data_IF_784013212580
#
_entry.id   IF_784013212580
#
_cell.length_a   1.000
_cell.length_b   1.000
_cell.length_c   1.000
_cell.angle_alpha   90.00
_cell.angle_beta   90.00
_cell.angle_gamma   90.00
#
_symmetry.space_group_name_H-M   'P 1'
#
loop_
_entity.id
_entity.type
_entity.pdbx_description
1 polymer ?
#
# COMPACT_ATOMS: atom_id res chain seq x y z
N UNK A 1 87.37 33.30 41.58
CA UNK A 1 86.39 32.72 40.68
C UNK A 1 85.71 34.00 40.01
N UNK A 2 85.50 35.06 38.65
CA UNK A 2 85.17 35.99 38.33
C UNK A 2 83.76 35.69 38.36
N UNK A 3 82.68 36.13 39.05
CA UNK A 3 81.34 36.02 39.12
C UNK A 3 81.01 36.81 37.65
N UNK A 4 80.41 36.02 36.75
CA UNK A 4 79.82 37.10 35.71
C UNK A 4 79.04 38.02 36.02
N UNK A 5 79.05 38.93 35.39
CA UNK A 5 77.98 40.16 36.13
C UNK A 5 76.21 39.32 35.43
N UNK A 6 75.34 39.16 36.35
CA UNK A 6 73.95 39.04 36.06
C UNK A 6 73.69 40.18 35.07
N UNK A 7 72.85 39.64 34.37
CA UNK A 7 71.78 40.64 33.36
C UNK A 7 70.78 40.77 34.21
N UNK A 8 70.17 41.78 34.65
CA UNK A 8 68.84 42.04 35.24
C UNK A 8 67.84 42.86 34.23
N UNK A 9 66.59 42.32 34.01
CA UNK A 9 65.51 43.14 33.21
C UNK A 9 64.53 43.11 34.10
N UNK A 10 63.48 44.31 33.91
CA UNK A 10 62.15 44.47 34.06
C UNK A 10 61.35 43.98 33.34
N UNK A 11 61.64 43.36 31.92
CA UNK A 11 60.62 43.12 31.09
C UNK A 11 61.38 41.46 31.03
N UNK A 12 59.77 40.57 30.65
CA UNK A 12 60.04 39.23 31.01
C UNK A 12 60.70 38.24 29.87
N UNK A 13 59.86 39.51 28.59
CA UNK A 13 60.34 38.71 27.18
C UNK A 13 61.98 39.05 27.22
N UNK A 14 62.60 39.95 27.73
CA UNK A 14 63.77 40.36 27.39
C UNK A 14 65.12 39.40 28.38
N UNK A 15 64.22 38.32 29.03
CA UNK A 15 64.98 37.77 30.02
C UNK A 15 65.64 36.62 29.05
N UNK A 16 67.01 36.60 29.62
CA UNK A 16 67.59 35.34 28.45
C UNK A 16 67.22 34.03 28.97
N UNK A 17 66.96 33.66 30.47
CA UNK A 17 66.45 32.40 30.88
C UNK A 17 65.45 32.59 31.91
N UNK A 18 64.15 31.98 31.97
CA UNK A 18 63.58 32.25 32.65
C UNK A 18 62.77 30.44 32.90
N UNK A 19 62.72 30.22 34.16
CA UNK A 19 62.18 28.87 34.78
C UNK A 19 60.65 29.23 35.36
N UNK A 20 59.88 28.31 34.32
CA UNK A 20 58.25 28.08 34.53
C UNK A 20 58.16 27.16 35.54
N UNK A 21 57.41 27.70 36.78
CA UNK A 21 56.39 27.06 37.89
C UNK A 21 55.06 26.59 37.85
N UNK A 22 54.74 25.44 38.33
CA UNK A 22 52.89 25.76 38.67
C UNK A 22 53.39 25.77 39.75
N UNK A 23 54.12 25.73 40.85
CA UNK A 23 53.89 25.88 41.92
C UNK A 23 53.89 27.62 42.45
N UNK A 24 53.38 28.20 42.91
CA UNK A 24 53.00 29.40 43.25
C UNK A 24 54.25 29.72 44.43
N UNK A 25 54.39 29.04 45.55
CA UNK A 25 55.19 28.72 46.99
C UNK A 25 56.86 29.12 46.16
N UNK A 26 57.00 28.17 44.73
CA UNK A 26 58.32 27.70 44.80
C UNK A 26 58.91 29.55 44.07
N UNK A 27 57.83 29.95 43.45
CA UNK A 27 57.72 31.38 42.55
C UNK A 27 58.28 32.62 43.83
N UNK A 28 57.65 32.48 44.86
CA UNK A 28 57.20 33.29 45.81
C UNK A 28 58.58 33.50 46.60
N UNK A 29 58.76 31.93 46.74
CA UNK A 29 59.90 31.82 47.64
C UNK A 29 61.39 32.54 47.05
N UNK A 30 61.55 31.99 46.06
CA UNK A 30 62.47 32.72 44.95
C UNK A 30 62.77 33.73 44.96
N UNK A 31 61.70 34.43 44.39
CA UNK A 31 61.93 36.00 44.81
C UNK A 31 62.18 36.51 45.80
N UNK A 32 61.77 36.07 46.61
CA UNK A 32 61.85 36.50 47.94
C UNK A 32 63.88 36.44 48.45
N UNK A 33 63.90 35.43 48.08
CA UNK A 33 65.48 34.66 48.34
C UNK A 33 66.12 36.09 47.24
N UNK A 34 66.28 36.05 46.06
CA UNK A 34 66.89 36.66 45.23
C UNK A 34 67.15 38.23 45.05
N UNK A 35 65.87 38.96 45.95
CA UNK A 35 66.04 40.21 46.75
C UNK A 35 66.57 40.16 47.91
N UNK A 36 66.88 39.12 49.20
CA UNK A 36 67.26 39.12 50.36
C UNK A 36 68.96 39.02 49.79
N UNK A 37 69.66 38.21 49.07
CA UNK A 37 71.08 38.01 48.50
C UNK A 37 71.35 39.06 47.81
N UNK A 38 70.84 40.06 47.63
CA UNK A 38 70.89 41.23 46.85
C UNK A 38 71.56 41.00 45.58
N UNK A 39 70.77 39.56 44.49
CA UNK A 39 71.11 39.09 43.24
C UNK A 39 70.20 39.84 42.56
N UNK A 40 69.10 40.18 42.92
CA UNK A 40 68.10 40.86 41.53
C UNK A 40 67.37 42.14 42.43
N UNK A 41 66.90 43.17 41.85
CA UNK A 41 66.25 44.38 42.62
C UNK A 41 64.47 43.95 42.63
N UNK A 42 63.94 44.44 43.36
CA UNK A 42 62.91 43.95 43.95
C UNK A 42 61.56 44.47 42.81
N UNK A 43 62.21 45.32 41.68
CA UNK A 43 61.96 45.50 40.44
C UNK A 43 61.98 44.64 39.35
N UNK A 44 63.21 43.73 39.51
CA UNK A 44 63.40 43.10 38.61
C UNK A 44 62.58 41.44 38.30
N UNK A 45 62.68 40.65 37.45
CA UNK A 45 62.50 39.71 37.06
C UNK A 45 63.08 38.73 38.20
N UNK A 46 61.97 37.66 39.17
CA UNK A 46 62.67 36.29 39.17
C UNK A 46 63.21 35.63 37.98
N UNK A 47 64.17 34.57 38.59
CA UNK A 47 64.36 33.39 37.89
C UNK A 47 63.19 32.67 37.28
N UNK A 48 62.80 32.38 38.36
CA UNK A 48 61.24 31.40 38.73
C UNK A 48 60.20 32.37 38.43
N UNK A 49 59.52 31.84 37.51
CA UNK A 49 58.36 32.88 37.49
C UNK A 49 56.97 31.70 37.06
N UNK A 50 56.08 32.13 37.87
CA UNK A 50 55.02 31.28 37.89
C UNK A 50 53.82 31.27 36.34
N UNK A 51 53.68 30.11 36.34
CA UNK A 51 52.51 30.06 35.41
C UNK A 51 51.81 30.92 34.94
N UNK A 52 51.04 31.15 35.64
CA UNK A 52 49.85 32.25 35.39
C UNK A 52 50.68 33.59 35.33
N UNK A 53 51.30 34.45 35.86
CA UNK A 53 52.71 35.60 35.49
C UNK A 53 52.65 35.26 34.21
N UNK A 54 53.62 34.44 34.06
CA UNK A 54 53.85 34.10 32.55
C UNK A 54 52.81 34.39 31.45
N UNK A 55 51.70 33.33 31.74
CA UNK A 55 50.72 33.96 30.89
C UNK A 55 49.81 34.52 30.61
N UNK A 56 49.44 35.80 31.85
CA UNK A 56 49.20 36.79 31.87
C UNK A 56 49.70 37.81 31.21
N UNK A 57 51.40 37.51 31.43
CA UNK A 57 52.14 38.80 30.66
C UNK A 57 52.16 38.47 28.95
N UNK A 58 52.12 37.80 28.72
CA UNK A 58 51.86 36.76 27.05
C UNK A 58 49.96 37.73 26.94
N UNK A 59 48.99 37.32 27.61
CA UNK A 59 47.99 37.46 27.13
C UNK A 59 47.93 39.15 27.33
N UNK A 60 48.66 39.98 28.35
CA UNK A 60 48.48 41.50 27.93
C UNK A 60 49.38 41.90 27.19
N UNK A 61 50.55 41.57 26.69
CA UNK A 61 51.48 41.75 25.63
C UNK A 61 51.23 41.95 23.98
N UNK A 62 49.91 40.78 24.06
CA UNK A 62 49.58 40.04 22.86
C UNK A 62 47.72 40.61 22.74
N UNK A 63 47.44 40.65 23.46
CA UNK A 63 45.92 40.71 23.77
C UNK A 63 45.38 41.99 23.79
N UNK A 64 46.33 43.12 24.08
CA UNK A 64 45.40 44.46 24.01
C UNK A 64 45.93 45.91 22.71
N UNK A 65 46.48 45.53 21.94
CA UNK A 65 46.46 46.50 20.79
C UNK A 65 47.20 45.60 19.77
N UNK A 66 47.10 44.34 19.18
CA UNK A 66 47.38 44.01 18.06
C UNK A 66 46.36 43.63 17.18
N UNK A 67 45.48 44.64 16.07
CA UNK A 67 44.78 44.39 15.48
C UNK A 67 44.45 42.78 14.75
N UNK A 68 45.55 42.23 14.77
CA UNK A 68 46.00 41.00 14.12
C UNK A 68 46.13 40.02 14.95
N UNK A 69 45.33 39.68 15.88
CA UNK A 69 45.49 38.44 16.63
C UNK A 69 44.77 37.62 16.21
N UNK A 70 44.89 36.54 14.46
CA UNK A 70 44.75 35.47 14.81
C UNK A 70 45.48 34.81 15.85
N UNK A 71 44.11 34.51 16.80
CA UNK A 71 44.29 33.11 17.76
C UNK A 71 44.60 31.94 17.15
N UNK A 72 45.48 31.03 17.19
CA UNK A 72 45.61 29.95 16.33
C UNK A 72 44.07 29.19 16.25
N UNK A 73 43.60 28.91 15.31
CA UNK A 73 42.39 28.46 15.08
C UNK A 73 42.59 26.83 15.48
N UNK A 74 44.03 26.33 16.01
CA UNK A 74 44.41 24.59 16.31
C UNK A 74 44.09 25.36 17.83
N UNK A 75 44.14 25.90 18.33
CA UNK A 75 44.66 26.64 19.99
C UNK A 75 43.46 26.17 20.83
N UNK A 76 42.10 27.36 20.14
CA UNK A 76 40.82 27.28 19.93
C UNK A 76 40.30 26.15 19.89
N UNK A 77 40.35 25.55 19.21
CA UNK A 77 39.91 24.19 18.87
C UNK A 77 40.58 22.95 19.99
N UNK A 78 41.80 23.02 20.05
CA UNK A 78 42.35 22.08 21.17
C UNK A 78 41.91 22.47 22.72
N UNK A 79 41.68 23.64 22.94
CA UNK A 79 40.80 24.12 24.19
C UNK A 79 39.45 23.56 24.08
N UNK A 80 38.73 23.92 23.23
CA UNK A 80 37.60 23.22 23.15
C UNK A 80 37.23 22.12 22.88
N UNK A 81 38.12 21.24 22.62
CA UNK A 81 38.44 19.74 23.20
C UNK A 81 38.40 19.49 24.35
N UNK A 82 39.53 20.12 24.86
CA UNK A 82 39.98 19.68 26.15
C UNK A 82 39.11 20.31 27.44
N UNK A 83 37.82 21.03 26.81
CA UNK A 83 36.85 21.13 27.83
C UNK A 83 35.70 20.38 27.41
N UNK A 84 35.38 19.98 25.71
CA UNK A 84 34.51 18.85 25.50
C UNK A 84 34.71 17.07 26.07
N UNK A 85 36.36 17.32 26.27
CA UNK A 85 36.86 16.28 27.13
C UNK A 85 36.17 15.86 28.07
N UNK A 86 35.56 14.31 28.49
CA UNK A 86 35.21 13.78 29.78
C UNK A 86 35.98 13.48 30.58
N UNK A 87 35.52 14.34 32.10
CA UNK A 87 36.86 14.53 32.68
C UNK A 87 36.39 13.32 33.69
N UNK A 88 37.21 12.13 33.97
CA UNK A 88 37.60 11.21 34.81
C UNK A 88 37.06 11.30 36.21
N UNK A 89 37.39 12.51 36.65
CA UNK A 89 37.36 12.98 38.02
C UNK A 89 35.83 13.32 38.43
N UNK A 90 35.35 13.84 37.75
CA UNK A 90 33.72 14.03 37.95
C UNK A 90 33.08 12.90 37.66
N UNK A 91 33.42 11.66 36.78
CA UNK A 91 32.57 10.23 36.97
C UNK A 91 33.07 9.75 38.24
N UNK A 92 34.43 9.41 38.19
CA UNK A 92 34.39 9.19 39.69
C UNK A 92 33.82 9.56 40.76
N UNK A 93 33.77 11.27 41.21
CA UNK A 93 32.53 11.63 42.02
C UNK A 93 31.29 10.70 42.14
N UNK A 94 31.02 10.96 41.10
CA UNK A 94 29.37 10.62 40.68
C UNK A 94 29.44 8.81 41.28
N UNK A 95 30.39 8.33 40.52
CA UNK A 95 30.47 6.96 40.97
C UNK A 95 30.56 6.75 42.43
N UNK A 96 31.43 7.31 43.45
CA UNK A 96 31.61 7.45 44.54
C UNK A 96 30.68 7.62 45.19
N UNK A 97 29.37 8.74 44.47
CA UNK A 97 28.70 9.00 46.03
C UNK A 97 27.36 7.92 45.49
N UNK A 98 27.39 7.78 44.54
CA UNK A 98 26.16 6.85 43.91
C UNK A 98 26.50 5.36 44.74
N UNK A 99 27.90 4.90 44.69
CA UNK A 99 27.89 3.77 45.79
C UNK A 99 27.88 3.87 47.15
N UNK A 100 28.00 5.11 47.57
CA UNK A 100 27.50 5.58 48.98
C UNK A 100 26.13 5.35 48.96
N UNK A 101 25.30 5.37 48.63
CA UNK A 101 23.96 5.58 48.25
C UNK A 101 23.37 4.43 48.64
N UNK A 102 24.60 3.09 48.01
CA UNK A 102 24.30 2.09 48.27
C UNK A 102 23.68 1.29 46.57
N UNK A 103 22.87 1.93 46.23
CA UNK A 103 21.85 1.71 44.70
C UNK A 103 22.80 0.84 43.97
N UNK A 104 23.00 -0.47 43.51
CA UNK A 104 23.72 -0.90 42.70
C UNK A 104 23.09 -1.37 41.25
N UNK A 105 21.63 -1.09 41.03
CA UNK A 105 21.37 -0.48 40.14
C UNK A 105 21.75 0.52 39.36
N UNK A 106 21.98 1.84 40.22
CA UNK A 106 21.94 3.06 39.23
C UNK A 106 23.18 3.20 39.11
N UNK A 107 24.30 2.31 39.88
CA UNK A 107 25.89 1.93 39.28
C UNK A 107 26.12 1.41 38.01
N UNK A 108 25.56 0.13 37.94
CA UNK A 108 25.14 -0.08 36.70
C UNK A 108 24.53 0.69 35.80
N UNK A 109 23.99 1.70 36.08
CA UNK A 109 23.03 2.58 35.01
C UNK A 109 24.03 3.44 34.59
N UNK A 110 24.62 3.98 35.73
CA UNK A 110 26.09 5.04 35.57
C UNK A 110 26.95 4.38 34.34
N UNK A 111 27.52 3.40 34.70
CA UNK A 111 28.16 2.60 33.40
C UNK A 111 27.87 2.68 32.41
N UNK A 112 26.31 2.15 31.77
CA UNK A 112 25.87 2.55 30.60
C UNK A 112 25.73 3.51 30.02
N UNK A 113 25.21 4.83 30.82
CA UNK A 113 25.12 5.90 30.85
C UNK A 113 26.65 6.54 30.25
N UNK A 114 27.44 6.50 30.94
CA UNK A 114 29.04 7.00 30.81
C UNK A 114 29.61 6.18 29.77
N UNK A 115 28.94 5.25 29.38
CA UNK A 115 29.71 4.20 28.12
C UNK A 115 29.07 5.35 26.40
N UNK A 116 28.15 6.46 26.87
CA UNK A 116 27.59 6.59 25.44
C UNK A 116 28.16 8.17 25.73
N UNK A 117 28.57 9.02 24.43
CA UNK A 117 29.16 10.03 24.68
C UNK A 117 28.57 11.42 25.19
N UNK A 118 26.94 11.15 24.66
CA UNK A 118 26.34 12.50 25.03
C UNK A 118 25.70 12.40 25.72
N UNK A 119 25.85 10.98 26.94
CA UNK A 119 25.23 10.93 28.21
C UNK A 119 26.09 11.63 28.88
N UNK A 120 27.30 11.46 28.61
CA UNK A 120 28.60 11.84 29.27
C UNK A 120 28.96 13.48 29.28
N UNK A 121 28.67 13.84 28.09
CA UNK A 121 28.26 15.56 27.88
C UNK A 121 27.21 16.33 28.33
N UNK A 122 25.71 16.03 28.60
CA UNK A 122 25.23 15.82 29.42
C UNK A 122 25.81 16.27 30.93
N UNK A 123 26.03 15.22 31.52
CA UNK A 123 26.93 15.17 33.04
C UNK A 123 27.65 16.28 33.11
N UNK A 124 28.48 16.43 32.14
CA UNK A 124 29.99 17.78 32.34
C UNK A 124 29.25 18.96 31.91
N UNK A 125 28.15 19.16 31.20
CA UNK A 125 27.67 20.65 30.83
C UNK A 125 26.94 20.72 32.22
N UNK A 126 26.20 20.00 32.82
CA UNK A 126 25.59 19.97 34.03
C UNK A 126 26.26 20.89 35.04
N UNK A 127 27.79 19.80 35.78
CA UNK A 127 28.56 20.09 36.41
C UNK A 127 29.42 21.22 36.14
N UNK A 128 29.27 21.34 35.39
CA UNK A 128 30.48 22.19 34.25
C UNK A 128 32.37 21.57 34.85
N UNK A 129 32.10 20.63 34.39
CA UNK A 129 33.43 19.76 34.47
C UNK A 129 34.31 20.06 35.95
N UNK A 130 33.49 20.09 37.13
CA UNK A 130 33.95 20.07 38.55
C UNK A 130 33.31 19.33 39.06
N UNK A 131 34.02 18.30 39.96
CA UNK A 131 34.09 17.22 40.50
C UNK A 131 33.61 17.66 42.24
N UNK A 132 33.31 18.74 42.49
CA UNK A 132 32.92 19.32 43.88
C UNK A 132 31.14 19.60 43.40
N UNK A 133 30.56 19.67 42.55
CA UNK A 133 29.67 19.96 41.89
C UNK A 133 28.06 18.48 41.79
N UNK A 134 28.85 17.57 41.84
CA UNK A 134 28.04 16.45 42.53
C UNK A 134 27.35 15.79 44.01
N UNK A 135 26.78 15.87 44.30
CA UNK A 135 26.08 15.91 45.65
C UNK A 135 25.36 14.96 45.98
N UNK A 136 25.05 14.26 47.23
CA UNK A 136 23.85 12.99 47.27
C UNK A 136 22.47 13.89 46.85
N UNK A 137 22.07 14.94 47.21
CA UNK A 137 21.27 15.71 46.62
C UNK A 137 20.94 15.74 45.60
N UNK A 138 22.11 16.42 44.71
CA UNK A 138 21.46 16.47 43.06
C UNK A 138 21.64 15.56 42.17
N UNK A 139 22.33 14.19 42.62
CA UNK A 139 22.27 13.02 41.43
C UNK A 139 21.50 12.43 40.90
N UNK A 140 20.23 12.62 42.15
CA UNK A 140 19.04 11.79 40.49
C UNK A 140 18.72 12.56 40.02
N UNK A 141 18.66 14.15 39.71
CA UNK A 141 18.40 14.92 38.84
C UNK A 141 19.60 15.19 37.72
N UNK A 142 21.19 15.24 37.92
CA UNK A 142 21.56 14.24 36.87
C UNK A 142 21.71 13.57 36.00
N UNK A 143 21.01 12.35 37.12
CA UNK A 143 20.42 10.98 36.54
C UNK A 143 19.84 11.36 35.20
N UNK A 144 18.62 12.17 35.85
CA UNK A 144 17.56 12.11 35.09
C UNK A 144 18.01 12.99 33.56
N UNK A 145 18.89 14.08 33.34
CA UNK A 145 19.13 15.05 32.93
C UNK A 145 20.17 14.08 32.03
N UNK A 146 20.77 13.11 32.20
CA UNK A 146 21.78 12.10 31.64
C UNK A 146 20.48 10.87 30.65
N UNK A 147 19.32 10.70 31.12
CA UNK A 147 18.74 9.93 30.55
C UNK A 147 17.99 10.52 29.42
N UNK A 148 17.68 11.55 29.66
CA UNK A 148 17.13 12.57 28.48
C UNK A 148 17.35 12.18 27.54
N UNK A 149 18.48 12.14 26.76
CA UNK A 149 19.21 12.46 25.32
C UNK A 149 19.64 10.65 24.80
N UNK A 150 19.22 10.17 25.45
CA UNK A 150 19.54 8.61 24.84
C UNK A 150 18.02 7.82 25.19
N UNK A 151 16.74 8.35 25.91
CA UNK A 151 15.08 8.43 25.62
C UNK A 151 15.03 9.32 24.19
N UNK A 152 15.55 10.45 23.77
CA UNK A 152 15.06 11.26 22.86
C UNK A 152 16.13 10.44 20.99
N UNK A 153 17.16 9.64 21.49
CA UNK A 153 17.83 8.60 20.28
C UNK A 153 16.81 7.76 19.95
N UNK A 154 16.63 6.75 21.05
CA UNK A 154 15.65 5.94 21.16
C UNK A 154 14.52 5.88 20.49
N UNK A 155 13.35 7.38 20.74
CA UNK A 155 12.65 8.05 20.44
C UNK A 155 12.55 8.47 19.06
N UNK A 156 13.54 8.93 18.73
CA UNK A 156 13.88 8.81 17.14
C UNK A 156 14.10 7.83 16.39
N UNK A 157 14.88 6.90 16.85
CA UNK A 157 15.32 5.42 16.60
C UNK A 157 13.61 4.85 16.03
N UNK A 158 12.90 4.63 17.23
CA UNK A 158 11.93 4.14 16.71
C UNK A 158 10.52 4.98 16.10
N UNK A 159 10.56 6.44 15.68
CA UNK A 159 10.03 7.18 15.01
C UNK A 159 10.53 6.83 13.56
N UNK A 160 11.46 6.52 13.26
CA UNK A 160 12.11 6.39 11.83
C UNK A 160 11.55 4.93 11.44
N UNK A 161 12.10 3.52 12.39
CA UNK A 161 11.70 2.72 11.74
C UNK A 161 10.23 2.31 11.64
N UNK A 162 9.12 2.99 12.70
CA UNK A 162 8.03 2.83 12.30
C UNK A 162 7.38 2.92 11.20
N UNK A 163 8.13 4.63 11.08
CA UNK A 163 7.55 5.43 9.96
C UNK A 163 8.04 4.80 8.68
N UNK A 164 9.04 3.99 8.42
CA UNK A 164 9.32 2.36 7.30
C UNK A 164 8.53 1.51 6.99
N UNK A 165 8.02 0.95 8.32
CA UNK A 165 6.72 -0.13 8.39
C UNK A 165 5.84 0.10 7.98
N UNK A 166 5.62 1.46 8.69
CA UNK A 166 4.28 2.18 7.94
C UNK A 166 3.94 2.49 6.46
N UNK A 167 5.31 2.75 5.87
CA UNK A 167 5.40 2.99 4.15
C UNK A 167 5.40 1.61 3.70
N UNK A 168 6.39 0.79 4.18
CA UNK A 168 5.99 -0.75 3.64
C UNK A 168 4.59 -1.41 3.61
N UNK A 169 4.30 -0.91 4.68
CA UNK A 169 2.12 -1.19 5.02
C UNK A 169 1.42 -0.66 4.08
N UNK A 170 1.67 0.35 3.80
CA UNK A 170 0.83 1.83 2.52
C UNK A 170 1.45 0.82 1.47
N UNK A 171 2.70 0.64 1.01
CA UNK A 171 3.15 -0.16 -0.46
C UNK A 171 2.60 -1.54 -0.51
N UNK A 172 2.77 -2.14 0.23
CA UNK A 172 1.95 -3.65 0.09
C UNK A 172 0.47 -3.48 0.09
N UNK A 173 -0.13 -2.61 0.82
CA UNK A 173 -1.73 -2.36 0.54
C UNK A 173 -2.07 -1.66 -0.75
N UNK A 174 -1.72 -1.01 -1.12
CA UNK A 174 -1.68 0.04 -2.47
C UNK A 174 -1.71 -1.17 -3.76
N UNK A 175 -0.32 -2.16 -3.91
CA UNK A 175 -0.49 -3.32 -4.56
C UNK A 175 -1.28 -4.26 -4.75
N UNK A 176 -1.86 -4.60 -3.19
CA UNK A 176 -2.98 -5.73 -3.28
C UNK A 176 -4.49 -4.80 -3.31
N UNK A 177 -4.81 -3.35 -3.48
CA UNK A 177 -5.97 -2.77 -3.84
C UNK A 177 -5.96 -2.76 -5.31
N UNK A 178 -5.02 -2.62 -6.08
CA UNK A 178 -4.37 -2.89 -7.85
C UNK A 178 -4.21 -4.13 -8.04
N UNK A 179 -3.86 -4.92 -7.39
CA UNK A 179 -4.64 -6.52 -8.03
C UNK A 179 -6.33 -6.85 -7.68
N UNK A 180 -7.11 -6.83 -6.09
CA UNK A 180 -8.14 -6.60 -6.40
C UNK A 180 -8.68 -5.70 -7.39
N UNK A 181 -8.51 -4.61 -8.26
CA UNK A 181 -8.92 -3.65 -9.11
C UNK A 181 -8.80 -4.23 -10.47
N UNK A 182 -8.38 -4.53 -10.88
CA UNK A 182 -7.15 -5.51 -11.80
C UNK A 182 -8.05 -6.95 -11.59
N UNK A 183 -8.48 -7.78 -11.09
CA UNK A 183 -9.29 -9.02 -11.32
C UNK A 183 -10.63 -8.27 -10.82
N UNK A 184 -11.00 -7.27 -10.44
CA UNK A 184 -12.47 -6.99 -10.52
C UNK A 184 -12.54 -6.60 -12.03
N UNK A 185 -12.03 -5.94 -12.60
CA UNK A 185 -12.17 -5.29 -14.19
C UNK A 185 -11.92 -6.54 -15.13
N UNK A 186 -11.32 -7.81 -14.48
CA UNK A 186 -11.30 -9.12 -15.39
C UNK A 186 -12.57 -9.42 -15.29
N UNK A 187 -12.98 -9.60 -13.98
CA UNK A 187 -14.56 -10.38 -13.57
C UNK A 187 -15.30 -9.42 -14.57
N UNK A 188 -15.22 -8.69 -14.31
CA UNK A 188 -16.45 -7.07 -15.34
C UNK A 188 -16.25 -7.99 -16.86
N UNK A 189 -15.17 -7.75 -17.48
CA UNK A 189 -15.06 -8.09 -18.96
C UNK A 189 -15.51 -9.75 -19.16
N UNK A 190 -15.53 -10.52 -18.50
CA UNK A 190 -15.86 -12.28 -18.69
C UNK A 190 -17.31 -12.05 -18.14
N UNK A 191 -18.07 -11.11 -17.39
CA UNK A 191 -19.44 -11.15 -17.39
C UNK A 191 -19.68 -10.40 -18.77
N UNK A 192 -19.40 -9.99 -18.84
CA UNK A 192 -20.02 -8.69 -20.29
C UNK A 192 -19.94 -9.54 -21.33
N UNK A 193 -18.81 -10.90 -21.57
CA UNK A 193 -19.18 -11.37 -22.74
C UNK A 193 -19.91 -12.36 -22.51
N UNK A 194 -20.30 -13.07 -21.34
CA UNK A 194 -21.01 -14.28 -21.25
C UNK A 194 -22.36 -13.28 -21.15
N UNK A 195 -22.83 -12.17 -20.69
CA UNK A 195 -23.62 -11.75 -21.31
C UNK A 195 -24.42 -11.45 -23.01
N UNK A 196 -23.05 -10.87 -23.70
CA UNK A 196 -23.03 -11.30 -24.84
C UNK A 196 -23.67 -12.39 -26.06
N UNK A 197 -22.14 -13.12 -25.03
CA UNK A 197 -22.59 -14.49 -25.66
C UNK A 197 -23.69 -15.41 -25.32
N UNK A 198 -24.75 -15.22 -24.42
CA UNK A 198 -26.06 -15.78 -24.03
C UNK A 198 -26.85 -14.82 -24.68
N UNK A 199 -26.73 -13.10 -24.98
CA UNK A 199 -27.88 -12.80 -26.00
C UNK A 199 -27.40 -13.04 -27.50
N UNK A 200 -26.37 -13.04 -27.98
CA UNK A 200 -25.86 -14.03 -29.04
C UNK A 200 -26.86 -15.26 -29.11
N UNK A 201 -26.44 -16.24 -28.23
CA UNK A 201 -27.06 -17.57 -28.38
C UNK A 201 -28.98 -17.04 -28.41
N UNK A 202 -29.19 -16.43 -27.37
CA UNK A 202 -30.89 -16.19 -27.42
C UNK A 202 -31.34 -15.72 -28.44
N UNK A 203 -31.05 -14.48 -29.57
CA UNK A 203 -31.10 -14.27 -30.76
C UNK A 203 -31.16 -15.37 -31.87
N UNK A 204 -30.48 -16.32 -31.50
CA UNK A 204 -29.90 -16.98 -32.67
C UNK A 204 -30.92 -18.52 -32.40
N UNK A 205 -31.50 -18.67 -30.89
CA UNK A 205 -32.92 -20.06 -30.66
C UNK A 205 -33.88 -19.23 -31.12
N UNK A 206 -34.37 -17.81 -31.55
CA UNK A 206 -35.47 -16.68 -31.49
C UNK A 206 -35.24 -16.66 -33.02
N UNK A 207 -34.18 -16.84 -33.80
CA UNK A 207 -34.66 -17.06 -35.25
C UNK A 207 -34.66 -18.48 -35.76
N UNK A 208 -34.09 -19.25 -35.25
CA UNK A 208 -34.35 -20.59 -35.50
C UNK A 208 -36.03 -20.73 -35.30
N UNK A 209 -36.26 -20.74 -34.04
CA UNK A 209 -38.24 -20.89 -33.64
C UNK A 209 -38.61 -20.58 -34.54
N UNK A 210 -38.65 -18.91 -35.15
CA UNK A 210 -39.48 -18.26 -36.02
C UNK A 210 -39.39 -18.93 -37.59
N UNK A 211 -38.12 -19.31 -38.13
CA UNK A 211 -37.45 -19.88 -39.20
C UNK A 211 -38.56 -21.16 -39.31
N UNK A 212 -38.38 -22.41 -38.18
CA UNK A 212 -39.39 -23.46 -38.03
C UNK A 212 -40.62 -23.17 -37.87
N UNK A 213 -41.27 -22.12 -37.50
CA UNK A 213 -42.59 -21.98 -37.37
C UNK A 213 -43.27 -20.96 -39.03
N UNK A 214 -42.05 -20.93 -39.57
CA UNK A 214 -42.63 -20.90 -40.78
C UNK A 214 -42.64 -21.48 -42.02
N UNK A 215 -41.66 -22.78 -41.70
CA UNK A 215 -41.85 -23.72 -42.52
C UNK A 215 -43.37 -24.65 -41.77
N UNK A 216 -43.34 -24.82 -40.78
CA UNK A 216 -44.58 -25.64 -40.51
C UNK A 216 -46.12 -24.69 -40.70
N UNK A 217 -46.20 -23.62 -40.52
CA UNK A 217 -46.99 -22.73 -41.65
C UNK A 217 -46.99 -22.89 -43.03
N UNK A 218 -46.10 -22.69 -43.53
CA UNK A 218 -45.93 -23.34 -45.28
C UNK A 218 -46.64 -24.57 -45.46
N UNK A 219 -46.14 -25.90 -44.50
CA UNK A 219 -46.87 -27.00 -44.46
C UNK A 219 -48.43 -26.69 -44.44
N UNK A 220 -48.99 -26.41 -43.26
CA UNK A 220 -49.96 -26.28 -43.37
C UNK A 220 -50.97 -25.60 -44.52
N UNK A 221 -50.58 -24.43 -44.84
CA UNK A 221 -50.72 -23.85 -46.41
C UNK A 221 -51.05 -24.49 -47.53
N UNK A 222 -49.99 -25.50 -47.74
CA UNK A 222 -49.78 -26.70 -48.93
C UNK A 222 -51.21 -27.59 -48.59
N UNK A 223 -50.81 -27.93 -47.55
CA UNK A 223 -52.02 -28.58 -46.99
C UNK A 223 -53.54 -28.41 -47.01
N UNK A 224 -53.91 -27.44 -46.56
CA UNK A 224 -55.30 -26.54 -46.82
C UNK A 224 -55.74 -26.09 -48.45
N UNK A 225 -54.29 -25.91 -49.41
CA UNK A 225 -54.50 -25.30 -50.23
C UNK A 225 -54.66 -26.67 -51.33
N UNK A 226 -54.10 -27.96 -51.15
CA UNK A 226 -54.34 -29.56 -51.32
C UNK A 226 -56.19 -29.89 -51.38
N UNK A 227 -55.97 -29.88 -49.98
CA UNK A 227 -57.23 -29.99 -49.60
C UNK A 227 -58.51 -29.57 -50.17
N UNK A 228 -58.28 -28.20 -50.34
CA UNK A 228 -59.21 -26.93 -51.12
C UNK A 228 -59.22 -27.28 -52.68
N UNK A 229 -58.10 -27.80 -52.98
CA UNK A 229 -58.11 -28.35 -54.95
C UNK A 229 -58.76 -29.41 -55.00
N UNK A 230 -58.41 -30.40 -53.99
CA UNK A 230 -59.16 -31.85 -54.25
C UNK A 230 -60.72 -31.52 -54.05
N UNK A 231 -60.96 -30.26 -53.27
CA UNK A 231 -62.46 -29.90 -52.27
C UNK A 231 -63.14 -29.39 -54.33
N UNK A 232 -62.66 -28.50 -54.72
CA UNK A 232 -62.86 -27.80 -55.96
C UNK A 232 -63.19 -28.80 -57.18
N UNK A 233 -61.92 -29.84 -56.95
CA UNK A 233 -62.04 -30.81 -58.79
C UNK A 233 -63.42 -31.89 -58.38
N UNK A 234 -63.42 -32.19 -57.27
CA UNK A 234 -64.82 -32.77 -56.76
C UNK A 234 -66.00 -32.38 -56.91
N UNK A 235 -66.03 -30.74 -57.09
CA UNK A 235 -67.36 -30.01 -57.02
C UNK A 235 -67.42 -29.82 -58.50
N UNK A 236 -66.43 -29.73 -59.00
CA UNK A 236 -66.14 -29.65 -60.93
C UNK A 236 -67.06 -30.91 -60.89
N UNK A 237 -66.52 -31.75 -60.90
CA UNK A 237 -66.84 -33.07 -61.37
C UNK A 237 -68.10 -33.82 -60.86
N UNK A 238 -68.93 -33.24 -59.87
CA UNK A 238 -70.54 -32.89 -59.77
C UNK A 238 -71.62 -31.75 -60.98
N UNK A 239 -70.92 -30.70 -61.10
CA UNK A 239 -71.17 -30.15 -62.46
C UNK A 239 -71.05 -30.43 -63.71
N UNK A 240 -69.90 -31.58 -63.82
CA UNK A 240 -70.07 -32.11 -65.35
C UNK A 240 -71.85 -32.30 -66.11
N UNK A 241 -71.80 -32.37 -67.09
CA UNK A 241 -73.04 -33.03 -67.95
C UNK A 241 -72.42 -34.66 -67.93
N UNK A 242 -73.35 -35.70 -67.45
CA UNK A 242 -72.52 -37.10 -67.43
C UNK A 242 -73.79 -37.60 -68.55
N UNK A 243 -73.12 -38.19 -69.73
CA UNK A 243 -73.39 -39.21 -70.94
C UNK A 243 -74.35 -39.13 -71.05
N UNK A 244 -75.74 -39.16 -71.55
CA UNK A 244 -77.14 -39.47 -71.39
C UNK A 244 -78.01 -41.10 -70.88
N UNK A 245 -77.38 -41.67 -70.72
CA UNK A 245 -77.33 -43.36 -70.50
C UNK A 245 -77.37 -43.90 -68.97
N UNK A 246 -77.50 -42.87 -67.85
CA UNK A 246 -77.93 -43.19 -66.15
C UNK A 246 -79.39 -42.20 -66.25
N UNK A 247 -80.35 -43.03 -66.20
CA UNK A 247 -81.75 -42.59 -64.75
C UNK A 247 -81.66 -43.42 -63.91
N UNK A 248 -81.68 -42.88 -62.58
CA UNK A 248 -82.15 -41.21 -62.74
C UNK A 248 -81.60 -40.46 -62.38
N UNK A 249 -81.49 -39.54 -63.50
CA UNK A 249 -80.43 -38.44 -62.88
C UNK A 249 -80.57 -37.09 -61.81
N UNK A 250 -81.23 -37.41 -61.23
CA UNK A 250 -81.66 -36.26 -60.21
C UNK A 250 -81.05 -36.73 -58.75
N UNK A 251 -81.49 -38.32 -58.50
CA UNK A 251 -80.47 -38.64 -57.45
C UNK A 251 -79.56 -38.42 -57.58
N UNK A 252 -78.30 -38.99 -58.42
CA UNK A 252 -76.92 -38.40 -58.61
C UNK A 252 -76.46 -37.49 -58.20
N UNK A 253 -77.52 -36.11 -58.70
CA UNK A 253 -77.29 -35.09 -58.49
C UNK A 253 -77.29 -34.46 -57.54
N UNK A 254 -78.22 -35.09 -56.63
CA UNK A 254 -78.76 -34.81 -54.92
C UNK A 254 -77.83 -35.25 -54.17
N UNK A 255 -77.47 -36.26 -54.71
CA UNK A 255 -76.26 -37.27 -53.78
C UNK A 255 -74.70 -37.12 -53.97
N UNK A 256 -74.08 -36.02 -55.04
CA UNK A 256 -73.20 -35.08 -55.37
C UNK A 256 -73.60 -34.02 -54.76
N UNK A 257 -74.57 -33.93 -54.49
CA UNK A 257 -74.72 -31.94 -53.67
C UNK A 257 -74.99 -32.44 -52.38
N UNK A 258 -75.10 -33.31 -51.54
CA UNK A 258 -74.94 -33.92 -50.39
C UNK A 258 -73.61 -33.85 -49.57
N UNK A 259 -72.76 -34.83 -50.71
CA UNK A 259 -71.32 -35.27 -50.49
C UNK A 259 -70.37 -33.82 -50.87
N UNK A 260 -70.89 -32.56 -51.29
CA UNK A 260 -70.12 -31.78 -51.48
C UNK A 260 -70.46 -30.81 -50.24
N UNK A 261 -72.12 -30.56 -50.27
CA UNK A 261 -71.96 -30.22 -48.75
C UNK A 261 -71.49 -30.69 -47.72
N UNK A 262 -71.57 -32.04 -47.54
CA UNK A 262 -70.79 -32.45 -46.21
C UNK A 262 -68.83 -32.42 -46.63
N UNK A 263 -68.87 -32.56 -47.52
CA UNK A 263 -67.09 -32.42 -47.37
C UNK A 263 -66.61 -31.00 -47.29
N UNK A 264 -67.75 -29.77 -47.82
CA UNK A 264 -67.58 -28.41 -47.41
C UNK A 264 -67.46 -28.43 -46.00
N UNK A 265 -68.20 -28.85 -45.31
CA UNK A 265 -68.50 -28.90 -43.88
C UNK A 265 -67.67 -29.30 -42.94
N UNK A 266 -66.95 -30.61 -43.27
CA UNK A 266 -65.86 -31.27 -42.75
C UNK A 266 -64.41 -30.45 -42.99
N UNK A 267 -64.53 -30.00 -44.40
CA UNK A 267 -63.06 -28.82 -44.60
C UNK A 267 -63.53 -27.64 -43.48
N UNK A 268 -64.41 -27.21 -43.10
CA UNK A 268 -64.16 -25.96 -42.41
C UNK A 268 -64.14 -26.21 -41.09
N UNK A 269 -65.09 -27.45 -40.28
CA UNK A 269 -64.81 -27.86 -39.57
C UNK A 269 -64.23 -28.76 -38.65
N UNK A 270 -63.50 -29.64 -39.70
CA UNK A 270 -62.29 -30.95 -39.59
C UNK A 270 -61.29 -30.32 -39.27
N UNK A 271 -61.19 -28.52 -39.13
CA UNK A 271 -59.76 -27.97 -38.64
C UNK A 271 -59.56 -28.68 -37.11
N UNK A 272 -61.03 -28.31 -36.59
CA UNK A 272 -61.15 -28.84 -35.00
C UNK A 272 -61.07 -30.19 -35.05
N UNK A 273 -61.99 -31.16 -35.79
CA UNK A 273 -62.31 -32.29 -35.72
C UNK A 273 -61.47 -33.43 -35.96
N UNK A 274 -60.29 -33.22 -36.90
CA UNK A 274 -59.35 -34.13 -37.66
C UNK A 274 -58.41 -34.30 -36.60
N UNK A 275 -57.43 -32.89 -35.83
CA UNK A 275 -56.48 -33.25 -34.79
C UNK A 275 -55.32 -32.67 -35.83
N UNK A 276 -55.68 -31.69 -37.53
CA UNK A 276 -54.84 -31.70 -38.00
C UNK A 276 -53.51 -30.94 -37.72
N UNK A 277 -53.94 -30.42 -36.24
CA UNK A 277 -53.01 -29.61 -35.25
C UNK A 277 -51.89 -30.56 -35.66
N UNK A 278 -50.51 -29.85 -35.68
CA UNK A 278 -49.23 -30.19 -36.04
C UNK A 278 -49.13 -30.86 -34.17
N UNK A 279 -48.71 -32.38 -34.19
CA UNK A 279 -48.90 -32.89 -32.80
C UNK A 279 -47.62 -32.71 -32.34
N UNK A 280 -47.34 -32.01 -31.14
CA UNK A 280 -45.60 -31.65 -30.55
C UNK A 280 -44.75 -31.86 -30.75
N UNK A 281 -45.14 -33.52 -30.65
CA UNK A 281 -43.91 -34.07 -31.21
C UNK A 281 -43.40 -34.18 -32.37
N UNK A 282 -44.35 -34.07 -33.58
CA UNK A 282 -43.56 -33.62 -35.05
C UNK A 282 -43.41 -32.06 -34.94
N UNK A 283 -43.83 -31.15 -34.16
CA UNK A 283 -43.21 -29.79 -34.48
C UNK A 283 -41.79 -30.29 -33.73
N UNK A 284 -41.46 -30.80 -32.41
CA UNK A 284 -40.20 -30.82 -32.04
C UNK A 284 -39.31 -31.55 -33.04
N UNK A 285 -40.15 -33.14 -33.38
CA UNK A 285 -39.18 -33.67 -34.54
C UNK A 285 -38.12 -32.70 -35.56
N UNK A 286 -38.97 -31.55 -36.24
CA UNK A 286 -38.72 -30.87 -37.32
C UNK A 286 -37.64 -30.04 -36.79
N UNK A 287 -38.11 -28.85 -35.27
CA UNK A 287 -37.67 -28.76 -34.56
C UNK A 287 -36.21 -28.92 -34.25
N UNK A 288 -35.81 -30.26 -33.94
CA UNK A 288 -34.41 -30.56 -33.54
C UNK A 288 -33.89 -31.03 -35.09
N UNK A 289 -34.36 -31.22 -36.14
CA UNK A 289 -34.27 -31.57 -37.32
C UNK A 289 -33.01 -30.02 -37.72
N UNK A 290 -33.78 -29.18 -37.88
CA UNK A 290 -33.67 -28.02 -38.03
C UNK A 290 -32.45 -27.45 -37.20
N UNK A 291 -32.01 -27.93 -35.99
CA UNK A 291 -31.27 -27.43 -35.05
C UNK A 291 -30.09 -28.12 -35.17
N UNK A 292 -29.94 -29.38 -35.76
CA UNK A 292 -28.69 -30.28 -36.25
C UNK A 292 -27.82 -29.64 -37.40
N UNK A 293 -29.19 -29.22 -38.28
CA UNK A 293 -28.68 -29.06 -39.79
C UNK A 293 -27.62 -27.25 -39.61
N UNK A 294 -28.27 -26.62 -38.43
CA UNK A 294 -27.32 -25.53 -38.00
C UNK A 294 -26.40 -25.79 -36.48
N UNK A 295 -26.19 -26.96 -36.45
CA UNK A 295 -25.31 -27.27 -35.45
C UNK A 295 -25.69 -26.71 -34.04
N UNK A 296 -26.78 -26.62 -33.70
CA UNK A 296 -27.49 -25.92 -32.33
C UNK A 296 -28.13 -26.98 -31.75
N UNK A 297 -27.95 -27.86 -32.02
CA UNK A 297 -28.51 -29.38 -31.13
C UNK A 297 -28.04 -29.06 -29.45
N UNK A 298 -27.04 -29.06 -29.00
CA UNK A 298 -26.56 -28.88 -27.88
C UNK A 298 -26.82 -27.82 -27.23
N UNK A 299 -27.01 -26.72 -27.93
CA UNK A 299 -27.62 -25.44 -27.27
C UNK A 299 -29.19 -25.65 -26.91
N UNK A 300 -29.83 -25.87 -28.04
CA UNK A 300 -31.04 -26.37 -27.49
C UNK A 300 -31.77 -27.03 -26.26
N UNK A 301 -30.90 -28.03 -26.15
CA UNK A 301 -31.01 -28.82 -24.61
C UNK A 301 -31.39 -27.84 -23.89
N UNK A 302 -30.48 -26.71 -23.86
CA UNK A 302 -30.40 -25.73 -22.56
C UNK A 302 -31.55 -24.69 -21.98
N UNK A 303 -32.48 -24.80 -23.25
CA UNK A 303 -33.40 -24.06 -23.22
C UNK A 303 -34.89 -24.95 -23.15
N UNK A 304 -35.81 -24.48 -22.09
CA UNK A 304 -36.79 -25.08 -22.32
C UNK A 304 -37.92 -24.09 -23.56
N UNK A 305 -38.10 -25.23 -24.47
CA UNK A 305 -38.78 -24.96 -25.95
C UNK A 305 -40.47 -25.18 -25.76
N UNK A 306 -41.37 -24.70 -25.16
CA UNK A 306 -42.68 -24.64 -25.22
C UNK A 306 -43.52 -24.78 -26.74
N UNK A 307 -43.92 -25.72 -27.45
CA UNK A 307 -44.86 -25.56 -28.30
C UNK A 307 -46.34 -24.92 -28.00
N UNK A 308 -46.70 -23.78 -28.26
CA UNK A 308 -48.14 -23.29 -27.94
C UNK A 308 -49.08 -23.29 -29.08
N UNK A 309 -48.99 -24.20 -29.59
CA UNK A 309 -49.86 -24.96 -30.73
C UNK A 309 -49.55 -24.08 -32.55
N UNK A 310 -49.44 -23.10 -32.28
CA UNK A 310 -49.38 -22.16 -33.45
C UNK A 310 -47.64 -21.98 -33.71
N UNK A 311 -46.42 -21.40 -31.95
CA UNK A 311 -45.54 -20.91 -32.57
C UNK A 311 -44.77 -21.90 -31.39
N UNK A 312 -43.40 -21.76 -31.27
CA UNK A 312 -42.59 -22.19 -30.41
C UNK A 312 -41.98 -20.88 -29.21
N UNK A 313 -42.39 -20.88 -28.28
CA UNK A 313 -42.18 -19.82 -27.05
C UNK A 313 -40.96 -20.52 -26.69
N UNK A 314 -39.62 -19.68 -26.27
CA UNK A 314 -38.78 -19.94 -25.51
C UNK A 314 -38.99 -19.46 -23.57
N UNK A 315 -39.37 -20.71 -23.40
CA UNK A 315 -39.39 -19.92 -22.00
C UNK A 315 -38.57 -19.71 -21.34
N UNK A 316 -38.95 -18.60 -20.87
CA UNK A 316 -37.74 -17.74 -20.36
C UNK A 316 -37.51 -18.13 -18.75
N UNK A 317 -36.34 -18.74 -19.00
CA UNK A 317 -35.74 -19.45 -18.18
C UNK A 317 -34.83 -18.75 -16.35
N UNK A 318 -35.35 -17.94 -17.04
CA UNK A 318 -34.48 -16.10 -15.45
C UNK A 318 -35.10 -16.89 -14.01
N UNK A 319 -36.42 -17.56 -14.39
CA UNK A 319 -36.92 -18.23 -12.60
C UNK A 319 -36.23 -18.97 -11.91
N UNK A 320 -35.10 -20.31 -12.77
CA UNK A 320 -34.70 -21.10 -11.63
C UNK A 320 -33.37 -20.89 -11.53
N UNK A 321 -32.49 -19.92 -12.08
CA UNK A 321 -31.31 -19.60 -11.67
C UNK A 321 -30.98 -19.09 -10.51
N UNK A 322 -32.18 -18.19 -9.93
CA UNK A 322 -32.22 -17.77 -8.70
C UNK A 322 -31.89 -18.21 -7.49
N UNK A 323 -32.27 -19.98 -7.42
CA UNK A 323 -32.79 -20.58 -6.27
C UNK A 323 -31.75 -21.32 -5.53
N UNK A 324 -30.79 -21.38 -6.72
CA UNK A 324 -29.72 -21.97 -6.33
C UNK A 324 -28.11 -22.03 -5.63
N UNK A 325 -28.22 -20.19 -5.20
CA UNK A 325 -27.08 -19.52 -5.00
C UNK A 325 -27.16 -18.82 -3.36
N UNK A 326 -28.03 -19.60 -2.65
CA UNK A 326 -27.77 -19.09 -1.33
C UNK A 326 -27.69 -20.17 -0.21
#
# INVERSE_FOLDING_TARGET
MRQRRGRSTRDLFNAKFVLLTKNGLLAQLTRRKCVELGVASPSSIPPVVHRRVFSTSIWLRTGLGAGNLEIPKRLLLASCEQVLAIRPGVVNAVRQITQQLGDEAKIRQLDLLVSRDRSAQMLMDKTLGAASVPNADNISELFNEMLHPYLEEERRQHKSTLNEERQRALERSAKDHEKIRTEAGARQSLEEELCQQRREDFTAHKSLCRDVSIILRRQQRTKKAVAWLGALILAIMTFLPLPDYIEPKWAFRLAGLIATIMMTYLTITGNSLLHLGISKEKALKELKRQARKRALDQKLERHDVVWEGDSFTLANNRAKEHTTLF
#
